data_IF_596658263163
#
_entry.id   IF_596658263163
#
_cell.length_a   1.000
_cell.length_b   1.000
_cell.length_c   1.000
_cell.angle_alpha   90.00
_cell.angle_beta   90.00
_cell.angle_gamma   90.00
#
_symmetry.space_group_name_H-M   'P 1'
#
loop_
_entity.id
_entity.type
_entity.pdbx_description
1 polymer ?
#
# COMPACT_ATOMS: atom_id res chain seq x y z
N UNK A 1 21.73 6.96 126.49
CA UNK A 1 21.92 6.15 125.28
C UNK A 1 21.47 6.12 123.82
N UNK A 2 20.77 7.15 123.84
CA UNK A 2 20.21 7.67 122.39
C UNK A 2 20.60 8.32 121.84
N UNK A 3 21.60 9.18 121.92
CA UNK A 3 22.27 10.23 120.91
C UNK A 3 23.61 9.66 119.95
N UNK A 4 23.99 8.45 119.62
CA UNK A 4 25.02 8.02 119.13
C UNK A 4 24.22 7.72 118.03
N UNK A 5 23.11 6.72 118.15
CA UNK A 5 22.50 6.13 116.89
C UNK A 5 21.60 6.94 115.91
N UNK A 6 21.60 8.04 116.27
CA UNK A 6 21.36 9.10 115.11
C UNK A 6 22.41 9.89 114.48
N UNK A 7 23.55 10.19 115.19
CA UNK A 7 24.52 10.18 114.32
C UNK A 7 25.14 9.23 113.55
N UNK A 8 25.06 7.81 113.25
CA UNK A 8 25.35 7.32 112.47
C UNK A 8 24.48 6.72 111.80
N UNK A 9 23.39 7.18 111.86
CA UNK A 9 22.38 7.38 110.42
C UNK A 9 22.67 7.87 109.70
N UNK A 10 22.60 9.33 110.68
CA UNK A 10 23.01 11.01 109.89
C UNK A 10 24.22 10.82 108.57
N UNK A 11 25.69 10.30 109.46
CA UNK A 11 26.30 9.34 108.54
C UNK A 11 26.76 8.63 107.22
N UNK A 12 25.40 7.37 107.33
CA UNK A 12 24.83 6.61 106.38
C UNK A 12 24.54 7.53 105.51
N UNK A 13 23.39 8.23 105.59
CA UNK A 13 22.65 8.93 104.77
C UNK A 13 23.36 10.12 104.09
N UNK A 14 24.51 10.66 104.67
CA UNK A 14 25.12 11.42 103.54
C UNK A 14 26.17 10.64 102.71
N UNK A 15 26.63 9.53 102.85
CA UNK A 15 27.46 8.46 101.89
C UNK A 15 26.50 7.85 100.78
N UNK A 16 25.01 7.76 101.35
CA UNK A 16 23.92 7.55 100.80
C UNK A 16 23.93 8.54 99.33
N UNK A 17 24.13 9.70 99.80
CA UNK A 17 23.81 10.99 98.98
C UNK A 17 25.06 11.27 98.12
N UNK A 18 25.90 11.08 98.47
CA UNK A 18 27.74 11.39 97.85
C UNK A 18 27.30 10.27 96.58
N UNK A 19 26.68 8.99 96.89
CA UNK A 19 27.20 7.84 95.80
C UNK A 19 26.37 7.95 94.75
N UNK A 20 24.68 8.50 95.36
CA UNK A 20 23.62 9.17 94.39
C UNK A 20 24.21 10.23 93.74
N UNK A 21 24.90 11.01 93.79
CA UNK A 21 26.00 11.99 93.14
C UNK A 21 26.28 11.71 92.04
N UNK A 22 27.43 10.80 92.40
CA UNK A 22 28.61 10.39 91.73
C UNK A 22 27.23 9.53 90.46
N UNK A 23 26.36 8.96 90.63
CA UNK A 23 25.60 8.05 89.47
C UNK A 23 24.71 9.01 88.96
N UNK A 24 24.43 9.77 89.77
CA UNK A 24 23.66 10.93 88.64
C UNK A 24 24.71 11.59 87.64
N UNK A 25 25.62 11.97 88.02
CA UNK A 25 27.00 12.40 87.08
C UNK A 25 27.58 11.44 86.33
N UNK A 26 27.53 10.36 86.37
CA UNK A 26 27.60 8.94 85.54
C UNK A 26 27.23 8.80 84.74
N UNK A 27 25.62 9.01 85.21
CA UNK A 27 24.78 8.57 84.17
C UNK A 27 24.24 9.43 83.18
N UNK A 28 24.88 10.66 83.65
CA UNK A 28 24.69 12.24 82.70
C UNK A 28 25.69 11.93 81.80
N UNK A 29 26.99 11.68 82.16
CA UNK A 29 28.20 11.42 81.03
C UNK A 29 27.54 9.77 79.97
N UNK A 30 27.20 8.89 80.78
CA UNK A 30 26.70 8.23 79.55
C UNK A 30 25.49 8.50 78.68
N UNK A 31 24.89 9.15 79.26
CA UNK A 31 23.43 9.63 78.12
C UNK A 31 24.21 10.71 76.98
N UNK A 32 25.36 11.72 77.61
CA UNK A 32 25.98 12.16 76.75
C UNK A 32 26.76 12.00 75.96
N UNK A 33 27.62 10.31 75.83
CA UNK A 33 28.08 9.97 75.05
C UNK A 33 27.09 8.86 74.08
N UNK A 34 26.18 8.52 74.85
CA UNK A 34 24.73 7.97 73.66
C UNK A 34 24.88 9.17 72.84
N UNK A 35 24.30 10.21 72.85
CA UNK A 35 23.74 11.28 72.36
C UNK A 35 25.00 11.89 71.28
N UNK A 36 26.33 11.92 71.49
CA UNK A 36 27.65 11.58 70.91
C UNK A 36 27.13 10.47 69.82
N UNK A 37 26.99 9.45 70.30
CA UNK A 37 27.27 7.86 69.23
C UNK A 37 26.01 8.30 68.51
N UNK A 38 24.94 8.71 68.53
CA UNK A 38 23.83 8.74 67.86
C UNK A 38 23.62 9.80 67.14
N UNK A 39 24.95 11.15 67.40
CA UNK A 39 24.51 11.87 66.25
C UNK A 39 25.71 11.23 64.95
N UNK A 40 26.54 10.86 65.63
CA UNK A 40 27.77 9.98 64.75
C UNK A 40 27.39 9.10 63.55
N UNK A 41 26.46 8.36 64.34
CA UNK A 41 25.43 7.48 63.59
C UNK A 41 24.76 7.99 62.24
N UNK A 42 23.95 8.65 63.02
CA UNK A 42 23.01 9.67 61.87
C UNK A 42 23.83 10.67 61.04
N UNK A 43 24.64 11.10 61.34
CA UNK A 43 26.08 11.88 59.97
C UNK A 43 26.50 10.25 59.09
N UNK A 44 26.78 9.28 59.72
CA UNK A 44 27.30 8.67 58.73
C UNK A 44 26.47 7.69 57.21
N UNK A 45 25.19 7.94 58.54
CA UNK A 45 23.36 7.48 57.66
C UNK A 45 23.57 8.35 56.60
N UNK A 46 23.41 10.23 56.30
CA UNK A 46 23.36 11.01 55.79
C UNK A 46 24.54 10.75 54.86
N UNK A 47 25.81 10.36 54.97
CA UNK A 47 26.88 10.58 54.18
C UNK A 47 26.48 9.89 53.40
N UNK A 48 26.26 8.48 53.48
CA UNK A 48 26.20 7.37 52.93
C UNK A 48 24.78 7.31 51.76
N UNK A 49 23.70 8.06 52.50
CA UNK A 49 22.39 8.21 51.69
C UNK A 49 22.85 10.01 50.35
N UNK A 50 23.63 10.61 50.71
CA UNK A 50 24.55 11.01 49.65
C UNK A 50 25.10 11.08 48.87
N UNK A 51 26.18 9.66 49.01
CA UNK A 51 26.87 9.15 48.23
C UNK A 51 25.92 8.06 47.04
N UNK A 52 24.64 7.85 47.67
CA UNK A 52 23.98 6.46 46.68
C UNK A 52 23.03 7.78 46.01
N UNK A 53 22.94 8.92 46.16
CA UNK A 53 22.05 9.69 45.40
C UNK A 53 23.09 10.51 44.30
N UNK A 54 24.24 10.69 44.37
CA UNK A 54 24.89 11.09 43.69
C UNK A 54 25.35 9.97 42.53
N UNK A 55 25.62 8.89 43.11
CA UNK A 55 25.84 7.75 42.29
C UNK A 55 24.64 7.14 41.35
N UNK A 56 23.16 7.29 42.01
CA UNK A 56 21.70 6.95 41.47
C UNK A 56 21.88 8.36 40.10
N UNK A 57 22.11 9.87 40.57
CA UNK A 57 21.96 10.77 39.56
C UNK A 57 23.42 10.29 38.80
N UNK A 58 24.34 10.39 38.37
CA UNK A 58 25.58 10.05 37.71
C UNK A 58 24.91 8.67 36.52
N UNK A 59 24.19 7.53 36.89
CA UNK A 59 23.76 6.73 36.25
C UNK A 59 22.47 7.18 35.24
N UNK A 60 21.72 8.11 36.13
CA UNK A 60 20.53 8.51 35.42
C UNK A 60 20.93 9.14 34.27
N UNK A 61 22.12 10.22 34.49
CA UNK A 61 22.07 10.69 33.55
C UNK A 61 23.02 10.59 32.18
N UNK A 62 23.72 9.58 32.47
CA UNK A 62 24.55 8.80 31.59
C UNK A 62 23.76 7.99 30.71
N UNK A 63 22.70 7.32 31.44
CA UNK A 63 21.52 6.59 30.58
C UNK A 63 20.68 7.21 29.69
N UNK A 64 20.28 8.41 29.96
CA UNK A 64 19.26 9.54 29.46
C UNK A 64 19.93 9.96 28.61
N UNK A 65 21.39 10.44 28.43
CA UNK A 65 22.22 10.79 27.13
C UNK A 65 22.76 9.91 25.91
N UNK A 66 22.98 8.11 26.71
CA UNK A 66 22.93 7.24 25.71
C UNK A 66 21.71 6.85 24.58
N UNK A 67 20.57 6.88 25.76
CA UNK A 67 19.20 6.96 25.10
C UNK A 67 19.11 8.17 24.17
N UNK A 68 19.24 9.67 24.60
CA UNK A 68 19.14 10.54 23.50
C UNK A 68 20.01 10.36 22.26
N UNK A 69 21.27 9.90 22.56
CA UNK A 69 21.97 9.50 21.00
C UNK A 69 21.03 8.44 20.35
N UNK A 70 21.60 7.89 20.72
CA UNK A 70 20.40 6.29 20.19
C UNK A 70 19.49 7.01 19.32
N UNK A 71 18.19 7.63 19.93
CA UNK A 71 17.10 8.41 19.61
C UNK A 71 17.26 9.50 18.04
N UNK A 72 18.46 10.20 18.51
CA UNK A 72 18.99 11.35 17.19
C UNK A 72 19.12 10.67 16.33
N UNK A 73 20.34 9.42 16.08
CA UNK A 73 20.61 8.85 15.13
C UNK A 73 19.53 8.14 14.50
N UNK A 74 18.53 7.39 15.14
CA UNK A 74 17.37 6.65 14.57
C UNK A 74 16.76 7.83 13.80
N UNK A 75 16.32 8.89 14.01
CA UNK A 75 15.60 10.11 13.32
C UNK A 75 15.98 10.26 12.36
N UNK A 76 17.61 10.13 12.16
CA UNK A 76 18.15 10.69 11.28
C UNK A 76 17.77 10.01 9.89
N UNK A 77 18.50 8.38 10.58
CA UNK A 77 17.99 7.16 9.57
C UNK A 77 16.57 7.51 9.18
N UNK A 78 15.46 7.92 9.50
CA UNK A 78 14.46 7.73 9.32
C UNK A 78 14.34 9.09 8.57
N UNK A 79 14.82 10.05 8.52
CA UNK A 79 14.81 11.09 7.62
C UNK A 79 15.57 10.28 5.76
N UNK A 80 16.12 9.67 6.30
CA UNK A 80 17.06 9.44 4.76
C UNK A 80 16.15 8.92 4.17
N UNK A 81 15.79 7.90 4.52
CA UNK A 81 15.04 6.85 4.29
C UNK A 81 13.86 7.30 3.60
N UNK A 82 13.15 8.30 4.26
CA UNK A 82 11.64 9.14 3.87
C UNK A 82 12.13 9.95 2.32
N UNK A 83 13.16 10.59 2.64
CA UNK A 83 13.91 11.22 1.43
C UNK A 83 14.42 10.08 0.51
N UNK A 84 14.92 9.36 0.48
CA UNK A 84 15.00 7.61 -0.76
C UNK A 84 13.53 7.20 -1.33
N UNK A 85 12.88 7.15 0.14
CA UNK A 85 11.16 6.96 -0.47
C UNK A 85 10.26 7.68 -1.50
N UNK A 86 10.78 9.29 -1.26
CA UNK A 86 10.07 9.97 -1.99
C UNK A 86 11.02 10.16 -3.34
N UNK A 87 12.21 10.54 -3.13
CA UNK A 87 12.88 10.10 -4.75
C UNK A 87 12.39 9.54 -5.40
N UNK A 88 12.33 7.85 -4.93
CA UNK A 88 12.02 6.64 -5.84
C UNK A 88 10.55 7.16 -6.42
N UNK A 89 9.02 7.15 -5.38
CA UNK A 89 8.17 7.87 -5.67
C UNK A 89 7.86 8.42 -6.84
N UNK A 90 8.75 9.92 -7.12
CA UNK A 90 9.16 10.71 -8.38
C UNK A 90 9.41 9.68 -9.20
N UNK A 91 10.14 9.32 -9.73
CA UNK A 91 11.00 8.45 -10.63
C UNK A 91 9.96 7.20 -11.10
N UNK A 92 9.56 6.69 -10.38
CA UNK A 92 8.34 5.78 -10.49
C UNK A 92 7.06 6.52 -11.01
N UNK A 93 7.18 8.15 -10.83
CA UNK A 93 5.83 8.50 -11.60
C UNK A 93 6.44 9.12 -13.14
N UNK A 94 7.78 9.56 -13.18
CA UNK A 94 8.52 9.24 -14.70
C UNK A 94 8.05 8.67 -15.45
N UNK A 95 8.51 7.20 -14.65
CA UNK A 95 8.75 5.94 -15.61
C UNK A 95 7.14 5.69 -16.02
N UNK A 96 6.54 6.26 -15.31
CA UNK A 96 4.70 5.68 -15.58
C UNK A 96 4.54 6.45 -16.40
N UNK A 97 4.79 7.85 -16.56
CA UNK A 97 4.35 9.28 -17.64
C UNK A 97 5.09 8.23 -18.83
N UNK A 98 6.27 8.24 -18.84
CA UNK A 98 7.08 7.70 -20.24
C UNK A 98 6.34 6.05 -20.48
N UNK A 99 6.10 5.19 -19.69
CA UNK A 99 5.35 4.03 -20.41
C UNK A 99 3.99 4.76 -21.06
N UNK A 100 2.69 5.78 -20.45
CA UNK A 100 1.71 5.70 -21.13
C UNK A 100 1.84 6.62 -22.17
N UNK A 101 3.31 7.41 -22.26
CA UNK A 101 3.38 8.50 -23.56
C UNK A 101 3.72 7.23 -24.79
N UNK A 102 4.64 6.14 -24.74
CA UNK A 102 5.12 5.35 -25.90
C UNK A 102 4.08 4.05 -25.96
N UNK A 103 3.02 3.67 -24.79
CA UNK A 103 1.54 3.23 -25.09
C UNK A 103 1.15 3.72 -26.22
N UNK A 104 0.78 5.70 -26.15
CA UNK A 104 -0.32 5.64 -26.86
C UNK A 104 0.47 6.17 -28.59
N UNK A 105 1.56 6.40 -28.14
CA UNK A 105 2.22 6.74 -29.84
C UNK A 105 2.61 5.08 -30.63
N UNK A 106 2.72 4.16 -29.77
CA UNK A 106 2.52 2.20 -30.35
C UNK A 106 0.90 2.37 -31.16
N UNK A 107 -0.11 3.11 -30.26
CA UNK A 107 -1.54 2.92 -30.40
C UNK A 107 -1.85 3.80 -31.74
N UNK A 108 -1.26 4.85 -31.75
CA UNK A 108 -1.65 5.67 -32.87
C UNK A 108 -0.96 5.20 -33.92
N UNK A 109 0.19 4.77 -33.97
CA UNK A 109 1.10 4.23 -35.48
C UNK A 109 0.26 3.03 -35.91
N UNK A 110 -0.49 2.58 -34.93
CA UNK A 110 -1.24 1.19 -35.36
C UNK A 110 -2.37 1.34 -35.82
N UNK A 111 -3.16 2.53 -34.78
CA UNK A 111 -4.40 2.31 -35.37
C UNK A 111 -3.91 3.15 -37.11
N UNK A 112 -3.41 3.68 -37.16
CA UNK A 112 -2.70 4.16 -38.79
C UNK A 112 -2.80 3.01 -39.48
N UNK A 113 -2.07 2.14 -39.06
CA UNK A 113 -1.88 0.80 -40.08
C UNK A 113 -3.40 -0.19 -39.56
N UNK A 114 -4.21 -0.21 -38.99
CA UNK A 114 -5.20 -0.36 -39.10
C UNK A 114 -6.57 0.21 -39.94
N UNK A 115 -6.18 1.10 -39.85
CA UNK A 115 -7.12 2.04 -40.72
C UNK A 115 -6.49 1.86 -42.53
N UNK A 116 -5.82 1.70 -42.48
CA UNK A 116 -5.51 1.58 -44.08
C UNK A 116 -6.22 -0.11 -44.48
N UNK A 117 -5.79 -1.15 -43.80
CA UNK A 117 -6.67 -2.66 -43.54
C UNK A 117 -8.44 -2.34 -43.48
N UNK A 118 -8.55 -1.88 -42.67
CA UNK A 118 -10.28 -1.36 -43.01
C UNK A 118 -10.39 -0.90 -43.71
N UNK A 119 -9.71 -0.03 -44.67
CA UNK A 119 -10.49 0.31 -45.74
C UNK A 119 -10.30 -0.46 -46.91
N UNK A 120 -9.74 -1.67 -46.66
CA UNK A 120 -9.34 -2.79 -47.54
C UNK A 120 -10.31 -3.86 -47.74
N UNK A 121 -11.50 -3.80 -46.51
CA UNK A 121 -12.63 -4.85 -46.10
C UNK A 121 -13.74 -3.73 -46.65
N UNK A 122 -13.92 -2.78 -45.97
CA UNK A 122 -14.95 -2.06 -46.73
C UNK A 122 -14.87 -2.25 -48.22
N UNK A 123 -13.94 -1.31 -48.96
CA UNK A 123 -13.65 -1.59 -50.40
C UNK A 123 -14.08 -3.18 -51.20
N UNK A 124 -13.97 -4.31 -50.54
CA UNK A 124 -14.26 -5.32 -50.89
C UNK A 124 -15.53 -5.13 -51.06
N UNK A 125 -16.14 -5.25 -49.71
CA UNK A 125 -17.36 -5.27 -49.92
C UNK A 125 -18.50 -4.25 -50.85
N UNK A 126 -18.17 -3.29 -50.59
CA UNK A 126 -18.83 -2.26 -51.79
C UNK A 126 -18.49 -2.04 -53.36
N UNK A 127 -17.30 -2.97 -53.65
CA UNK A 127 -16.92 -3.45 -55.09
C UNK A 127 -18.32 -4.77 -55.25
N UNK A 128 -17.91 -5.78 -53.93
CA UNK A 128 -18.96 -6.53 -54.33
C UNK A 128 -20.07 -6.39 -54.38
N UNK A 129 -20.93 -5.43 -54.03
CA UNK A 129 -22.33 -4.88 -54.03
C UNK A 129 -22.40 -4.55 -55.19
N UNK A 130 -21.91 -3.32 -56.01
CA UNK A 130 -21.36 -2.64 -56.82
C UNK A 130 -21.50 -3.43 -58.32
N UNK A 131 -20.51 -4.47 -58.28
CA UNK A 131 -20.13 -5.41 -59.20
C UNK A 131 -21.36 -6.21 -59.19
N UNK A 132 -22.24 -6.68 -58.45
CA UNK A 132 -23.49 -7.85 -58.67
C UNK A 132 -24.42 -6.64 -59.06
N UNK A 133 -24.80 -5.58 -58.40
CA UNK A 133 -25.81 -4.58 -59.15
C UNK A 133 -25.56 -4.25 -60.59
N UNK A 134 -24.69 -4.56 -61.12
CA UNK A 134 -24.06 -4.30 -62.29
C UNK A 134 -23.76 -5.13 -63.63
N UNK A 135 -23.97 -6.60 -62.60
CA UNK A 135 -23.54 -7.78 -63.33
C UNK A 135 -22.45 -7.64 -63.89
N UNK A 136 -21.63 -7.54 -63.45
CA UNK A 136 -20.04 -7.21 -64.24
C UNK A 136 -19.46 -8.92 -64.40
N UNK A 137 -19.32 -8.86 -65.89
CA UNK A 137 -18.39 -10.34 -66.10
C UNK A 137 -16.74 -10.05 -65.28
N UNK A 138 -16.55 -11.27 -65.17
CA UNK A 138 -15.61 -11.33 -64.61
C UNK A 138 -13.92 -10.05 -65.52
N UNK A 139 -14.04 -10.42 -66.46
CA UNK A 139 -12.91 -9.04 -67.32
C UNK A 139 -13.51 -7.76 -66.95
N UNK A 140 -14.70 -7.76 -67.25
CA UNK A 140 -14.83 -5.93 -66.04
C UNK A 140 -14.84 -5.95 -65.24
N UNK A 141 -14.72 -6.96 -63.87
CA UNK A 141 -14.47 -6.81 -62.77
C UNK A 141 -13.06 -6.62 -62.66
N UNK A 142 -12.37 -7.53 -63.68
CA UNK A 142 -10.65 -7.46 -63.14
C UNK A 142 -10.12 -6.06 -63.32
N UNK A 143 -10.68 -5.81 -64.49
CA UNK A 143 -10.49 -4.25 -65.12
C UNK A 143 -10.69 -3.24 -64.52
N UNK A 144 -11.85 -2.96 -63.75
CA UNK A 144 -12.15 -2.33 -62.54
C UNK A 144 -11.86 -2.39 -61.45
N UNK A 145 -11.16 -3.51 -60.84
CA UNK A 145 -10.44 -3.87 -59.81
C UNK A 145 -9.31 -2.82 -59.71
N UNK A 146 -8.84 -3.52 -60.51
CA UNK A 146 -7.33 -2.79 -61.14
C UNK A 146 -7.19 -1.62 -60.98
N UNK A 147 -8.20 -0.62 -61.45
CA UNK A 147 -8.52 0.21 -62.57
C UNK A 147 -8.88 1.56 -61.23
N UNK A 148 -9.49 0.56 -60.23
CA UNK A 148 -9.95 1.36 -58.43
C UNK A 148 -8.71 1.49 -57.68
N UNK A 149 -7.65 0.50 -57.69
CA UNK A 149 -6.47 0.26 -56.65
C UNK A 149 -5.97 1.91 -56.77
N UNK A 150 -5.37 2.55 -56.02
CA UNK A 150 -4.93 3.75 -55.27
C UNK A 150 -3.90 3.39 -53.96
N UNK A 151 -2.95 4.57 -54.24
CA UNK A 151 -1.55 4.47 -53.16
C UNK A 151 -0.97 3.22 -53.23
N UNK A 152 -0.35 2.14 -51.64
CA UNK A 152 -0.02 1.43 -51.86
C UNK A 152 -0.55 0.13 -52.16
N UNK A 153 -1.62 -0.07 -52.80
CA UNK A 153 -2.38 -0.93 -53.32
C UNK A 153 -2.15 -1.30 -54.66
N UNK A 154 -1.62 -0.25 -55.52
CA UNK A 154 -1.41 -0.26 -56.99
C UNK A 154 0.08 -1.01 -56.99
N UNK A 155 0.97 -0.73 -55.90
CA UNK A 155 2.13 -1.12 -55.93
C UNK A 155 2.56 -2.90 -56.02
N UNK A 156 1.35 -3.40 -55.14
CA UNK A 156 1.39 -4.90 -55.07
C UNK A 156 1.03 -5.37 -56.27
N UNK A 157 0.35 -5.31 -57.58
CA UNK A 157 0.56 -5.58 -58.89
C UNK A 157 1.58 -5.46 -59.26
N UNK A 158 2.95 -4.70 -58.86
CA UNK A 158 4.56 -4.94 -59.57
C UNK A 158 4.51 -6.34 -59.33
N UNK A 159 4.59 -7.06 -58.16
CA UNK A 159 4.85 -8.20 -57.98
C UNK A 159 4.27 -9.54 -58.30
N UNK A 160 3.17 -9.04 -59.02
CA UNK A 160 2.28 -10.08 -59.86
C UNK A 160 2.77 -10.29 -61.38
N UNK A 161 3.01 -11.32 -61.99
CA UNK A 161 3.25 -11.87 -63.25
C UNK A 161 1.90 -11.39 -64.39
N UNK A 162 2.35 -10.53 -65.55
CA UNK A 162 1.37 -9.92 -66.23
C UNK A 162 0.61 -10.72 -67.17
N UNK A 163 0.63 -12.08 -67.34
CA UNK A 163 -0.34 -13.52 -67.26
C UNK A 163 -0.89 -13.31 -66.47
N UNK A 164 -0.99 -13.28 -65.35
CA UNK A 164 -1.96 -13.72 -64.23
C UNK A 164 -2.76 -12.64 -63.68
N UNK A 165 -2.54 -10.76 -64.12
CA UNK A 165 -2.99 -9.99 -63.87
C UNK A 165 -4.46 -9.90 -64.70
N UNK A 166 -5.05 -11.26 -65.32
CA UNK A 166 -5.88 -11.23 -65.84
C UNK A 166 -6.90 -11.79 -64.96
N UNK A 167 -6.58 -12.74 -63.59
CA UNK A 167 -7.16 -13.37 -62.67
C UNK A 167 -7.47 -12.43 -61.79
N UNK A 168 -8.25 -12.31 -61.09
CA UNK A 168 -9.18 -11.83 -60.04
C UNK A 168 -8.77 -12.35 -58.84
N UNK A 169 -8.12 -13.37 -58.72
CA UNK A 169 -8.55 -14.61 -57.33
C UNK A 169 -6.78 -14.18 -57.34
N UNK A 170 -6.25 -14.42 -58.12
CA UNK A 170 -4.70 -14.00 -57.70
C UNK A 170 -4.44 -12.43 -57.41
N UNK A 171 -5.10 -11.48 -57.91
CA UNK A 171 -4.95 -10.07 -57.41
C UNK A 171 -5.49 -9.97 -56.17
N UNK A 172 -7.00 -10.62 -56.03
CA UNK A 172 -7.30 -10.88 -53.98
C UNK A 172 -6.36 -11.11 -53.27
N UNK A 173 -5.50 -12.34 -53.75
CA UNK A 173 -4.40 -13.17 -52.99
C UNK A 173 -3.60 -12.20 -52.44
N UNK A 174 -3.36 -11.47 -53.74
CA UNK A 174 -2.27 -10.50 -53.27
C UNK A 174 -1.82 -9.52 -52.63
N UNK A 175 -3.44 -8.72 -52.48
CA UNK A 175 -3.44 -8.04 -51.33
C UNK A 175 -3.87 -8.41 -50.20
N UNK A 176 -4.78 -9.69 -50.19
CA UNK A 176 -4.76 -10.12 -49.07
C UNK A 176 -3.23 -10.79 -47.86
N UNK A 177 -2.29 -11.47 -49.09
CA UNK A 177 -1.02 -11.44 -48.68
C UNK A 177 -0.79 -10.55 -47.66
N UNK A 178 -0.38 -9.10 -48.14
CA UNK A 178 0.15 -7.51 -47.86
C UNK A 178 -0.54 -6.75 -47.32
N UNK A 179 -2.36 -7.06 -47.05
CA UNK A 179 -3.23 -5.99 -46.33
C UNK A 179 -4.16 -7.02 -45.72
N UNK A 180 -4.05 -8.34 -45.67
CA UNK A 180 -5.26 -9.03 -44.91
C UNK A 180 -4.87 -8.90 -43.39
N UNK A 181 -6.16 -9.33 -43.39
CA UNK A 181 -6.63 -9.23 -41.33
C UNK A 181 -5.91 -10.55 -40.74
N UNK A 182 -5.05 -11.18 -41.24
CA UNK A 182 -4.64 -12.52 -40.36
C UNK A 182 -3.49 -12.28 -39.39
N UNK A 183 -2.29 -11.33 -39.68
CA UNK A 183 -1.79 -10.36 -38.58
C UNK A 183 -2.48 -9.44 -37.63
N UNK A 184 -3.75 -9.12 -38.36
CA UNK A 184 -4.49 -7.87 -37.54
C UNK A 184 -5.42 -8.91 -36.58
N UNK A 185 -5.81 -10.03 -36.66
CA UNK A 185 -6.35 -10.51 -35.67
C UNK A 185 -5.36 -10.68 -34.62
N UNK A 186 -4.15 -11.64 -34.60
CA UNK A 186 -3.35 -11.44 -33.26
C UNK A 186 -3.16 -9.99 -32.80
N UNK A 187 -2.81 -8.96 -33.66
CA UNK A 187 -2.75 -7.26 -33.02
C UNK A 187 -4.00 -7.22 -31.83
N UNK A 188 -5.87 -7.92 -32.94
CA UNK A 188 -6.74 -7.11 -31.76
C UNK A 188 -6.84 -7.93 -30.51
N UNK A 189 -6.42 -9.21 -30.97
CA UNK A 189 -6.24 -10.35 -29.26
C UNK A 189 -5.23 -9.50 -28.26
N UNK A 190 -4.17 -9.02 -28.90
CA UNK A 190 -3.23 -8.62 -28.09
C UNK A 190 -3.52 -7.37 -27.65
N UNK A 191 -4.63 -6.37 -27.80
CA UNK A 191 -5.39 -5.31 -27.60
C UNK A 191 -6.38 -5.32 -26.64
N UNK A 192 -7.17 -6.59 -26.70
CA UNK A 192 -7.97 -7.00 -25.79
C UNK A 192 -7.35 -6.90 -24.48
N UNK A 193 -6.16 -7.84 -24.52
CA UNK A 193 -5.70 -8.54 -23.56
C UNK A 193 -5.18 -7.41 -22.33
N UNK A 194 -4.35 -6.06 -23.41
CA UNK A 194 -3.88 -5.09 -22.36
C UNK A 194 -4.78 -4.02 -22.29
N UNK A 195 -6.04 -4.15 -22.88
CA UNK A 195 -7.34 -2.70 -22.87
C UNK A 195 -7.68 -2.53 -21.53
N UNK A 196 -7.43 -1.18 -20.86
CA UNK A 196 -7.80 -0.88 -19.41
C UNK A 196 -8.36 0.55 -19.54
N UNK A 197 -9.59 0.37 -18.74
CA UNK A 197 -10.45 1.85 -18.83
C UNK A 197 -9.53 2.82 -18.90
N UNK A 198 -9.65 3.99 -19.45
CA UNK A 198 -9.02 5.61 -19.40
C UNK A 198 -9.26 6.00 -18.49
N UNK A 199 -8.60 7.12 -17.95
CA UNK A 199 -9.25 8.15 -16.62
C UNK A 199 -10.98 8.90 -17.47
N UNK A 200 -11.48 9.05 -16.94
CA UNK A 200 -12.72 9.92 -17.13
C UNK A 200 -13.67 9.01 -18.50
N UNK A 201 -13.02 8.12 -19.01
CA UNK A 201 -14.12 6.67 -19.65
C UNK A 201 -14.71 6.52 -19.00
N UNK A 202 -16.49 6.33 -19.65
CA UNK A 202 -17.22 5.68 -19.47
C UNK A 202 -17.61 4.18 -19.62
N UNK A 203 -18.39 3.75 -18.85
CA UNK A 203 -18.26 1.99 -18.79
C UNK A 203 -19.00 1.50 -19.96
N UNK A 204 -19.63 1.95 -20.66
CA UNK A 204 -20.37 2.14 -21.91
C UNK A 204 -19.24 2.30 -23.21
N UNK A 205 -18.71 2.80 -23.11
CA UNK A 205 -17.15 3.27 -24.57
C UNK A 205 -16.15 2.02 -24.43
N UNK A 206 -15.54 1.61 -22.95
CA UNK A 206 -15.21 0.65 -23.16
C UNK A 206 -15.83 -0.68 -23.61
N UNK A 207 -17.05 -0.69 -23.31
CA UNK A 207 -18.02 -1.71 -23.27
C UNK A 207 -18.50 -1.91 -25.13
N UNK A 208 -18.25 -1.06 -25.58
CA UNK A 208 -18.31 -0.79 -26.90
C UNK A 208 -17.26 -1.52 -27.67
N UNK A 209 -16.18 -0.35 -27.29
CA UNK A 209 -14.47 -0.89 -27.61
C UNK A 209 -14.39 -2.34 -27.54
N UNK A 210 -14.79 -2.76 -26.11
CA UNK A 210 -14.42 -4.58 -26.23
C UNK A 210 -14.97 -5.19 -27.18
N UNK A 211 -16.45 -5.05 -27.03
CA UNK A 211 -17.24 -5.66 -28.43
C UNK A 211 -17.00 -5.77 -29.77
N UNK A 212 -16.11 -4.07 -30.16
CA UNK A 212 -15.87 -3.94 -31.17
C UNK A 212 -14.32 -5.36 -31.82
N UNK A 213 -13.33 -4.96 -30.51
CA UNK A 213 -12.12 -5.82 -30.44
C UNK A 213 -12.44 -7.54 -30.81
N UNK A 214 -13.38 -7.81 -29.88
CA UNK A 214 -14.09 -9.31 -30.15
C UNK A 214 -14.54 -9.74 -31.28
N UNK A 215 -15.48 -8.18 -32.01
CA UNK A 215 -15.75 -8.86 -33.59
C UNK A 215 -14.73 -9.05 -34.11
N UNK A 216 -13.65 -8.57 -33.91
CA UNK A 216 -12.45 -8.53 -35.12
C UNK A 216 -11.19 -9.54 -34.87
N UNK A 217 -11.27 -9.95 -33.68
CA UNK A 217 -10.01 -10.73 -32.76
C UNK A 217 -10.34 -12.43 -32.88
N UNK A 218 -11.89 -12.41 -33.11
CA UNK A 218 -12.66 -13.48 -33.09
C UNK A 218 -13.69 -14.06 -34.18
N UNK A 219 -13.65 -13.00 -35.08
CA UNK A 219 -14.74 -13.19 -36.18
C UNK A 219 -15.41 -14.59 -36.51
N UNK A 220 -14.11 -15.79 -36.31
CA UNK A 220 -15.07 -17.01 -36.74
C UNK A 220 -15.10 -17.97 -35.46
N UNK A 221 -15.38 -17.09 -34.52
CA UNK A 221 -15.93 -18.28 -33.31
C UNK A 221 -17.21 -18.05 -33.11
N UNK A 222 -18.55 -19.09 -32.46
CA UNK A 222 -19.08 -18.53 -32.09
C UNK A 222 -19.90 -17.22 -31.32
N UNK A 223 -21.01 -17.04 -31.42
CA UNK A 223 -21.07 -15.48 -30.70
C UNK A 223 -21.38 -15.51 -28.94
N UNK A 224 -22.43 -16.85 -28.91
CA UNK A 224 -22.48 -16.95 -27.28
C UNK A 224 -20.83 -16.90 -26.59
N UNK A 225 -19.91 -17.58 -27.12
CA UNK A 225 -18.41 -18.22 -27.12
C UNK A 225 -17.67 -16.82 -27.18
N UNK A 226 -18.05 -15.67 -27.75
CA UNK A 226 -18.00 -14.14 -28.26
C UNK A 226 -18.31 -13.09 -26.95
N UNK A 227 -19.43 -13.49 -26.67
CA UNK A 227 -20.14 -12.65 -25.89
C UNK A 227 -19.97 -13.24 -24.27
N UNK A 228 -19.72 -14.03 -23.96
CA UNK A 228 -19.04 -14.54 -22.53
C UNK A 228 -17.20 -14.45 -22.00
N UNK A 229 -16.67 -14.10 -23.52
CA UNK A 229 -15.15 -14.05 -23.33
C UNK A 229 -15.34 -12.59 -23.04
N UNK A 230 -16.27 -11.64 -23.97
CA UNK A 230 -16.13 -10.31 -24.07
C UNK A 230 -16.49 -10.15 -22.65
N UNK A 231 -17.24 -10.36 -22.00
CA UNK A 231 -17.57 -10.21 -20.56
C UNK A 231 -16.48 -10.62 -19.48
N UNK A 232 -15.79 -11.26 -19.78
CA UNK A 232 -14.11 -11.18 -18.83
C UNK A 232 -13.19 -10.37 -19.56
N UNK A 233 -13.09 -9.85 -20.23
CA UNK A 233 -12.16 -9.04 -20.64
C UNK A 233 -12.58 -7.20 -20.25
N UNK A 234 -13.51 -7.28 -20.57
CA UNK A 234 -14.69 -6.09 -19.86
C UNK A 234 -14.08 -5.88 -18.56
N UNK A 235 -14.63 -7.11 -17.60
CA UNK A 235 -14.53 -7.12 -15.98
C UNK A 235 -12.73 -6.45 -15.81
N UNK A 236 -12.11 -7.27 -16.92
CA UNK A 236 -10.53 -7.20 -16.21
C UNK A 236 -9.91 -5.89 -16.71
N UNK A 237 -10.89 -5.49 -17.70
CA UNK A 237 -10.50 -4.48 -17.99
C UNK A 237 -10.92 -2.60 -16.97
N UNK A 238 -11.81 -3.12 -16.27
CA UNK A 238 -12.31 -1.78 -15.15
C UNK A 238 -11.45 -1.41 -14.40
N UNK A 239 -11.21 -0.28 -14.69
CA UNK A 239 -10.16 0.65 -13.45
C UNK A 239 -10.33 0.93 -12.01
N UNK A 240 -11.81 0.76 -11.94
CA UNK A 240 -11.63 0.88 -10.29
C UNK A 240 -11.93 -0.39 -9.73
N UNK A 241 -11.28 -0.59 -8.64
CA UNK A 241 -11.10 -1.88 -8.04
C UNK A 241 -12.28 -2.56 -7.32
N UNK A 242 -12.84 -1.81 -6.43
CA UNK A 242 -14.45 -2.25 -5.71
C UNK A 242 -15.35 -2.62 -7.19
N UNK A 243 -15.33 -2.03 -8.19
CA UNK A 243 -16.54 -2.41 -8.98
C UNK A 243 -16.00 -3.30 -10.01
N UNK A 244 -14.77 -3.68 -10.63
CA UNK A 244 -14.15 -4.87 -11.06
C UNK A 244 -14.42 -5.76 -10.29
N UNK A 245 -14.08 -5.90 -8.99
CA UNK A 245 -14.65 -7.18 -8.05
C UNK A 245 -16.08 -7.50 -8.07
N UNK A 246 -16.42 -6.44 -7.50
CA UNK A 246 -18.08 -6.93 -7.31
C UNK A 246 -18.59 -7.27 -9.02
N UNK A 247 -18.31 -6.94 -9.81
CA UNK A 247 -18.74 -7.17 -11.09
C UNK A 247 -18.34 -8.67 -11.49
N UNK A 248 -16.76 -8.92 -10.92
CA UNK A 248 -16.60 -10.34 -11.25
C UNK A 248 -16.98 -11.46 -10.16
N UNK A 249 -17.47 -10.98 -8.90
CA UNK A 249 -18.46 -11.77 -8.20
C UNK A 249 -19.81 -12.29 -8.26
N UNK A 250 -20.23 -11.76 -9.71
CA UNK A 250 -21.76 -11.54 -9.96
C UNK A 250 -21.50 -12.91 -11.11
N UNK A 251 -20.22 -13.18 -11.63
CA UNK A 251 -20.67 -14.24 -13.05
C UNK A 251 -21.32 -14.02 -13.52
N UNK A 252 -21.04 -12.97 -14.74
CA UNK A 252 -21.68 -12.21 -15.82
C UNK A 252 -21.82 -13.23 -16.75
N UNK A 253 -22.61 -13.85 -17.49
CA UNK A 253 -22.95 -14.79 -18.61
C UNK A 253 -22.23 -14.06 -19.95
N UNK A 254 -22.75 -12.54 -20.27
CA UNK A 254 -22.00 -11.97 -21.28
C UNK A 254 -21.85 -10.65 -21.22
N UNK A 255 -21.32 -10.11 -21.93
CA UNK A 255 -20.42 -8.88 -21.84
C UNK A 255 -22.17 -7.52 -21.33
N UNK A 256 -23.27 -7.48 -21.57
CA UNK A 256 -24.24 -6.78 -21.75
C UNK A 256 -24.49 -7.32 -20.21
N UNK A 257 -24.47 -8.17 -19.58
CA UNK A 257 -25.19 -8.66 -17.86
C UNK A 257 -23.95 -7.85 -17.49
N UNK A 258 -22.47 -7.80 -17.44
CA UNK A 258 -21.74 -7.36 -16.74
C UNK A 258 -21.59 -5.65 -17.02
N UNK A 259 -21.66 -5.10 -18.15
CA UNK A 259 -21.80 -4.01 -17.67
C UNK A 259 -22.76 -3.05 -17.30
N UNK A 260 -24.31 -3.79 -17.19
CA UNK A 260 -25.70 -3.65 -16.67
C UNK A 260 -25.05 -3.47 -15.22
N UNK A 261 -24.59 -4.61 -15.12
CA UNK A 261 -24.23 -4.77 -13.26
C UNK A 261 -22.91 -3.55 -13.05
N UNK A 262 -21.82 -3.45 -13.41
CA UNK A 262 -21.21 -2.63 -13.54
C UNK A 262 -21.86 -0.89 -12.91
N UNK A 263 -22.46 -0.85 -14.01
CA UNK A 263 -23.59 0.71 -13.99
C UNK A 263 -23.98 0.64 -12.77
N UNK A 264 -25.19 -0.28 -12.55
CA UNK A 264 -25.96 -0.23 -11.03
C UNK A 264 -24.83 -0.03 -10.15
N UNK A 265 -23.91 -1.16 -9.71
CA UNK A 265 -22.89 -1.01 -8.57
C UNK A 265 -22.39 0.56 -8.37
N UNK A 266 -22.14 1.14 -9.49
CA UNK A 266 -21.25 2.70 -9.78
C UNK A 266 -22.72 3.39 -9.27
N UNK A 267 -23.31 3.83 -9.83
CA UNK A 267 -24.63 4.21 -9.35
C UNK A 267 -25.00 4.32 -8.13
N UNK A 268 -24.93 2.66 -7.30
CA UNK A 268 -25.16 2.70 -5.80
C UNK A 268 -24.31 3.01 -5.17
N UNK A 269 -23.18 3.07 -5.35
CA UNK A 269 -21.99 3.39 -4.87
C UNK A 269 -21.98 4.99 -4.50
N UNK A 270 -22.51 5.70 -5.79
CA UNK A 270 -22.12 7.26 -5.70
C UNK A 270 -23.22 7.49 -4.47
N UNK A 271 -24.67 6.77 -4.61
CA UNK A 271 -25.34 7.20 -3.74
C UNK A 271 -25.41 6.85 -2.28
N UNK A 272 -24.77 6.06 -2.10
CA UNK A 272 -23.96 5.45 -0.56
C UNK A 272 -22.52 6.29 -0.28
N UNK A 273 -21.95 7.06 -1.15
CA UNK A 273 -20.94 7.85 -0.93
C UNK A 273 -21.21 9.66 -0.20
N UNK A 274 -22.85 9.86 -0.83
CA UNK A 274 -23.08 11.09 -0.60
C UNK A 274 -24.32 10.84 0.63
N UNK A 275 -24.79 9.84 1.05
CA UNK A 275 -25.51 9.25 2.19
C UNK A 275 -24.30 9.24 3.37
N UNK A 276 -23.40 8.74 3.30
CA UNK A 276 -22.30 8.49 4.60
C UNK A 276 -21.77 9.95 4.52
N UNK A 277 -21.49 11.10 3.49
CA UNK A 277 -21.21 12.45 3.83
C UNK A 277 -22.54 13.27 4.83
N UNK A 278 -23.81 13.16 4.63
CA UNK A 278 -24.70 12.88 5.95
C UNK A 278 -24.72 12.83 7.37
N UNK A 279 -23.90 11.90 7.86
CA UNK A 279 -23.45 11.76 9.36
C UNK A 279 -22.47 10.91 8.57
N UNK A 280 -21.40 11.19 9.06
CA UNK A 280 -20.31 10.46 9.94
C UNK A 280 -21.05 10.26 11.31
N UNK A 281 -21.05 9.53 11.81
CA UNK A 281 -20.93 8.68 12.96
C UNK A 281 -19.71 7.86 12.70
N UNK A 282 -18.60 8.27 13.52
CA UNK A 282 -17.65 7.54 13.20
C UNK A 282 -17.58 5.81 13.93
N UNK A 283 -17.83 4.97 13.31
CA UNK A 283 -18.09 3.78 14.14
C UNK A 283 -16.28 3.61 13.78
N UNK A 284 -15.78 3.75 15.27
CA UNK A 284 -14.47 3.50 15.55
C UNK A 284 -14.51 2.10 15.43
N UNK A 285 -13.90 1.86 13.99
CA UNK A 285 -13.42 0.41 14.11
C UNK A 285 -12.55 -0.48 15.44
N UNK A 286 -13.28 -1.16 15.78
CA UNK A 286 -12.28 -2.02 17.11
C UNK A 286 -11.18 -3.11 17.14
N UNK A 287 -10.24 -2.41 16.66
CA UNK A 287 -9.15 -3.16 15.52
C UNK A 287 -7.70 -2.87 15.89
N UNK A 288 -8.15 -1.08 16.33
CA UNK A 288 -7.01 -0.32 16.92
C UNK A 288 -6.65 -0.54 18.15
N UNK A 289 -7.76 -0.80 19.34
CA UNK A 289 -7.63 -0.61 20.70
C UNK A 289 -6.66 -1.78 21.70
N UNK A 290 -6.59 -3.26 20.40
CA UNK A 290 -6.48 -4.32 20.92
C UNK A 290 -5.05 -4.65 21.11
N UNK A 291 -4.19 -3.80 19.99
CA UNK A 291 -2.56 -3.56 19.37
C UNK A 291 -2.36 -2.83 21.13
N UNK A 292 -2.75 -1.36 21.04
CA UNK A 292 -2.48 -0.80 22.47
C UNK A 292 -2.73 -1.35 23.70
N UNK A 293 -3.71 -2.42 23.49
CA UNK A 293 -4.07 -3.33 25.18
C UNK A 293 -2.57 -4.04 25.27
N UNK A 294 -2.44 -4.59 24.08
CA UNK A 294 -1.32 -5.85 23.75
C UNK A 294 0.29 -5.04 24.18
N UNK A 295 0.56 -4.02 23.80
CA UNK A 295 1.48 -3.11 23.84
C UNK A 295 1.98 -2.51 25.51
N UNK A 296 0.89 -2.07 25.87
CA UNK A 296 0.07 -1.60 27.54
C UNK A 296 0.55 -2.50 27.88
N UNK A 297 0.45 -4.00 27.89
CA UNK A 297 0.72 -5.23 28.80
C UNK A 297 2.17 -5.44 28.44
N UNK A 298 2.74 -5.21 27.43
CA UNK A 298 4.24 -5.71 27.83
C UNK A 298 4.93 -4.54 28.35
N UNK A 299 4.89 -3.24 27.58
CA UNK A 299 5.43 -2.13 28.81
C UNK A 299 4.95 -2.59 30.29
N UNK A 300 3.58 -2.96 30.75
CA UNK A 300 3.65 -2.70 32.39
C UNK A 300 4.53 -4.39 32.97
N UNK A 301 4.72 -5.50 32.23
CA UNK A 301 5.47 -6.10 32.03
C UNK A 301 6.92 -6.16 32.16
N UNK A 302 7.21 -4.91 31.26
CA UNK A 302 8.83 -4.33 31.47
C UNK A 302 8.95 -3.68 32.32
N UNK A 303 8.01 -2.68 32.74
CA UNK A 303 8.22 -2.27 34.47
C UNK A 303 8.00 -3.00 35.30
N UNK A 304 7.59 -4.30 35.54
CA UNK A 304 7.54 -5.05 36.69
C UNK A 304 9.22 -5.75 36.42
N UNK A 305 9.41 -6.44 35.64
CA UNK A 305 10.85 -6.84 35.41
C UNK A 305 12.07 -5.91 35.81
N UNK A 306 11.53 -4.77 35.56
CA UNK A 306 12.62 -3.91 35.66
C UNK A 306 12.46 -3.30 37.14
N UNK A 307 11.56 -3.26 37.92
CA UNK A 307 11.34 -2.76 39.32
C UNK A 307 12.10 -4.13 40.13
N UNK A 308 11.74 -5.71 39.96
CA UNK A 308 12.11 -6.30 40.31
C UNK A 308 13.77 -6.54 40.39
N UNK A 309 14.23 -6.24 38.92
CA UNK A 309 15.74 -6.42 38.79
C UNK A 309 16.50 -5.66 39.97
N UNK A 310 15.64 -4.33 40.01
CA UNK A 310 16.37 -3.10 41.23
C UNK A 310 15.80 -3.32 42.73
N UNK A 311 14.44 -4.51 43.12
CA UNK A 311 14.57 -4.90 44.23
C UNK A 311 15.96 -5.97 44.72
N UNK A 312 15.73 -7.16 43.37
CA UNK A 312 16.96 -8.18 43.46
C UNK A 312 18.33 -7.76 44.45
N UNK A 313 18.55 -6.67 43.32
CA UNK A 313 19.70 -5.84 43.98
C UNK A 313 20.09 -5.27 45.07
N UNK A 314 19.32 -5.08 46.04
CA UNK A 314 18.97 -4.95 47.47
C UNK A 314 18.93 -6.05 48.56
N UNK A 315 19.00 -7.61 47.86
CA UNK A 315 18.64 -8.52 48.60
C UNK A 315 20.05 -9.29 48.33
N UNK A 316 21.31 -8.82 48.68
CA UNK A 316 22.43 -9.60 48.99
C UNK A 316 23.54 -9.28 49.87
N UNK A 317 23.66 -9.82 50.68
CA UNK A 317 24.34 -9.22 52.19
C UNK A 317 25.88 -8.70 51.58
#
# INVERSE_FOLDING_TARGET
MVNTRSQTKMAENADLLFLLSEMKKSMAKGQEEIKKGQEGMRKVQEEMRKGQEEMKNQIQSHVESEVGEIKDHFNSCIERIEEDVQSLKREIGEVNSEVERKIEEVEDKTNGQISDIRRTTVFKTQFDVVSSANEWNNRVKVSQFVASLRGSAVEVLQGIPSDKLTDLTTIENALEARFGDSHLTQFYRTELKTRRQKPGESLQVLAADVERLMTLAYAKCPQDVRDSLAGQYFVDAIREEDTQYATRLMDAKDLKSALTYSMKYKAAKTVSKTSRNVRSIEIEDGTGKEKDEKFDCLLKTLEKLLNNHIAGKKNTP
#
